data_IF_323597426200
#
_entry.id   IF_323597426200
#
_cell.length_a   1.000
_cell.length_b   1.000
_cell.length_c   1.000
_cell.angle_alpha   90.00
_cell.angle_beta   90.00
_cell.angle_gamma   90.00
#
_symmetry.space_group_name_H-M   'P 1'
#
loop_
_entity.id
_entity.type
_entity.pdbx_description
1 polymer ?
#
# COMPACT_ATOMS: atom_id res chain seq x y z
N UNK A 1 14.64 4.03 2.17
CA UNK A 1 13.59 4.82 2.11
C UNK A 1 12.10 4.88 2.90
N UNK A 2 11.50 4.05 2.82
CA UNK A 2 10.25 4.23 3.59
C UNK A 2 10.55 3.91 5.16
N UNK A 3 11.64 3.05 5.16
CA UNK A 3 11.89 2.60 6.44
C UNK A 3 12.62 3.20 7.50
N UNK A 4 13.63 4.53 6.44
CA UNK A 4 13.66 5.73 7.75
C UNK A 4 12.56 6.74 7.92
N UNK A 5 11.67 6.94 6.97
CA UNK A 5 10.73 7.34 7.21
C UNK A 5 9.87 7.40 8.40
N UNK A 6 9.43 6.21 8.36
CA UNK A 6 8.93 5.64 9.51
C UNK A 6 9.90 5.73 10.76
N UNK A 7 10.99 5.41 10.78
CA UNK A 7 11.70 5.23 12.14
C UNK A 7 11.91 7.18 12.36
N UNK A 8 11.81 7.86 11.63
CA UNK A 8 11.60 9.62 11.86
C UNK A 8 10.37 10.15 12.28
N UNK A 9 9.26 9.10 12.16
CA UNK A 9 8.02 9.56 12.56
C UNK A 9 7.96 8.98 14.38
N UNK A 10 8.35 7.63 14.43
CA UNK A 10 8.92 6.85 16.08
C UNK A 10 9.51 8.26 17.04
N UNK A 11 10.62 9.06 15.92
CA UNK A 11 10.46 10.12 17.05
C UNK A 11 10.07 10.96 17.54
N UNK A 12 9.17 11.47 17.17
CA UNK A 12 8.11 11.98 17.57
C UNK A 12 6.64 11.54 18.49
N UNK A 13 6.58 11.37 19.61
CA UNK A 13 5.41 10.99 19.76
C UNK A 13 3.83 11.60 19.32
N UNK A 14 3.94 12.55 19.37
CA UNK A 14 2.70 13.64 18.56
C UNK A 14 2.43 13.06 16.67
N UNK A 15 3.41 12.30 16.22
CA UNK A 15 3.32 11.71 15.42
C UNK A 15 2.31 11.01 14.74
N UNK A 16 1.31 10.83 13.93
CA UNK A 16 0.19 10.28 13.78
C UNK A 16 0.16 8.80 13.98
N UNK A 17 1.66 8.31 12.94
CA UNK A 17 2.01 7.15 13.17
C UNK A 17 2.32 6.64 13.76
N UNK A 18 3.39 7.33 15.23
CA UNK A 18 3.57 6.84 16.63
C UNK A 18 2.66 6.48 17.44
N UNK A 19 1.42 7.40 17.28
CA UNK A 19 -0.08 7.29 18.33
C UNK A 19 -0.41 5.92 17.28
N UNK A 20 -0.85 6.15 16.24
CA UNK A 20 -1.29 4.79 15.79
C UNK A 20 -0.80 3.24 16.13
N UNK A 21 0.51 3.34 16.09
CA UNK A 21 0.73 1.84 16.69
C UNK A 21 1.45 2.02 17.55
N UNK A 22 2.13 2.87 18.91
CA UNK A 22 1.78 2.81 20.41
C UNK A 22 0.84 3.11 21.17
N UNK A 23 0.12 4.02 20.78
CA UNK A 23 -1.22 4.21 21.80
C UNK A 23 -1.55 2.83 22.17
N UNK A 24 -2.30 1.69 23.26
CA UNK A 24 -3.00 1.20 22.87
C UNK A 24 -4.66 1.42 22.59
N UNK A 25 -5.30 3.16 23.13
CA UNK A 25 -6.26 2.40 22.39
C UNK A 25 -6.36 2.83 20.63
N UNK A 26 -5.85 3.48 20.35
CA UNK A 26 -5.28 3.91 18.70
C UNK A 26 -4.97 2.83 18.30
N UNK A 27 -4.10 2.16 18.31
CA UNK A 27 -4.06 0.23 17.97
C UNK A 27 -4.54 -0.16 17.99
N UNK A 28 -5.60 -0.72 18.97
CA UNK A 28 -6.59 -1.74 19.14
C UNK A 28 -8.02 -1.10 18.19
N UNK A 29 -7.94 0.05 18.03
CA UNK A 29 -9.12 0.49 16.82
C UNK A 29 -8.56 0.58 15.21
N UNK A 30 -7.43 0.37 15.09
CA UNK A 30 -6.67 0.49 14.12
C UNK A 30 -6.87 -0.85 13.80
N UNK A 31 -6.17 -2.03 14.66
CA UNK A 31 -6.51 -3.12 14.75
C UNK A 31 -7.73 -4.10 14.36
N UNK A 32 -9.27 -3.24 14.67
CA UNK A 32 -10.11 -3.86 14.35
C UNK A 32 -10.86 -3.42 12.99
N UNK A 33 -9.99 -1.75 12.73
CA UNK A 33 -10.21 -1.70 11.03
C UNK A 33 -9.92 -2.69 10.37
N UNK A 34 -8.81 -2.93 10.39
CA UNK A 34 -7.97 -4.03 9.83
C UNK A 34 -8.79 -5.46 9.56
N UNK A 35 -9.30 -5.88 10.65
CA UNK A 35 -9.65 -7.43 10.76
C UNK A 35 -11.13 -6.99 9.87
N UNK A 36 -12.02 -5.97 10.13
CA UNK A 36 -13.56 -5.63 9.69
C UNK A 36 -13.21 -5.85 8.15
N UNK A 37 -11.67 -5.38 7.26
CA UNK A 37 -11.69 -5.04 6.35
C UNK A 37 -11.19 -6.13 5.54
N UNK A 38 -10.34 -6.76 6.19
CA UNK A 38 -10.18 -8.01 6.11
C UNK A 38 -10.98 -9.32 6.01
N UNK A 39 -12.09 -9.48 6.53
CA UNK A 39 -13.19 -9.87 6.94
C UNK A 39 -14.58 -9.56 5.59
N UNK A 40 -14.57 -8.58 5.31
CA UNK A 40 -15.16 -7.99 3.99
C UNK A 40 -14.88 -8.28 2.79
N UNK A 41 -15.87 -7.75 1.87
CA UNK A 41 -15.41 -8.17 0.27
C UNK A 41 -14.35 -7.68 -0.62
N UNK A 42 -13.33 -6.54 0.25
CA UNK A 42 -12.55 -6.28 0.02
C UNK A 42 -10.74 -7.31 0.67
N UNK A 43 -11.11 -7.82 1.43
CA UNK A 43 -10.34 -8.36 2.60
C UNK A 43 -8.76 -9.17 1.79
N UNK A 44 -8.82 -9.38 0.19
CA UNK A 44 -8.13 -10.00 -0.17
C UNK A 44 -6.97 -9.25 -0.93
N UNK A 45 -7.86 -7.99 -1.10
CA UNK A 45 -6.75 -7.01 -1.93
C UNK A 45 -6.03 -6.48 -0.48
N UNK A 46 -6.22 -6.67 0.62
CA UNK A 46 -5.43 -6.53 1.72
C UNK A 46 -4.03 -7.19 2.07
N UNK A 47 -2.48 -6.69 1.62
CA UNK A 47 -1.76 -7.53 1.75
C UNK A 47 -1.26 -7.44 3.65
N UNK A 48 -2.15 -7.97 4.24
CA UNK A 48 -2.37 -8.01 5.55
C UNK A 48 -1.54 -9.01 6.32
N UNK A 49 -0.60 -9.47 5.82
CA UNK A 49 0.24 -10.66 5.99
C UNK A 49 0.75 -11.04 7.37
N UNK A 50 1.36 -9.74 8.29
CA UNK A 50 1.47 -8.98 8.80
C UNK A 50 1.63 -8.01 9.74
N UNK A 51 2.30 -7.55 11.11
CA UNK A 51 1.56 -7.06 12.41
C UNK A 51 2.21 -5.83 11.97
N UNK A 52 2.30 -5.04 10.81
CA UNK A 52 2.60 -3.93 10.21
C UNK A 52 4.17 -4.30 9.93
N UNK A 53 5.05 -4.87 10.20
CA UNK A 53 6.85 -5.20 9.77
C UNK A 53 6.85 -6.59 8.93
N UNK A 54 7.82 -6.58 8.53
CA UNK A 54 8.62 -7.71 7.65
C UNK A 54 9.41 -7.55 8.49
N UNK A 55 9.99 -8.85 8.96
CA UNK A 55 11.24 -8.97 9.08
C UNK A 55 12.71 -9.17 8.19
N UNK A 56 13.94 -8.57 8.35
CA UNK A 56 14.81 -9.46 7.11
C UNK A 56 15.82 -9.94 7.88
N UNK A 57 15.82 -11.41 7.65
CA UNK A 57 17.15 -12.13 8.25
C UNK A 57 17.53 -13.34 6.99
N UNK A 58 19.07 -13.57 7.31
CA UNK A 58 19.49 -14.15 5.79
C UNK A 58 18.91 -13.77 4.46
N UNK A 59 19.29 -12.09 4.60
CA UNK A 59 18.56 -11.68 3.32
C UNK A 59 17.42 -11.96 2.73
N UNK A 60 16.17 -12.15 3.24
CA UNK A 60 15.17 -12.81 2.80
C UNK A 60 13.86 -12.39 3.88
N UNK A 61 13.20 -11.82 3.29
CA UNK A 61 11.80 -11.57 3.85
C UNK A 61 11.20 -12.52 4.49
N UNK A 62 10.63 -11.53 6.18
CA UNK A 62 10.21 -12.87 7.13
C UNK A 62 9.12 -12.38 7.34
N UNK A 63 7.81 -13.04 7.34
CA UNK A 63 6.15 -12.68 8.41
C UNK A 63 6.72 -12.47 9.92
N UNK A 64 6.20 -11.77 10.21
CA UNK A 64 6.57 -11.28 11.83
C UNK A 64 4.82 -11.05 11.93
N UNK A 65 4.45 -11.13 13.40
CA UNK A 65 3.39 -11.46 14.17
C UNK A 65 3.56 -10.77 15.61
N UNK A 66 2.63 -10.15 15.59
CA UNK A 66 3.16 -9.51 17.39
C UNK A 66 2.39 -10.35 17.92
N UNK A 67 3.11 -10.81 18.83
CA UNK A 67 2.81 -11.91 20.27
C UNK A 67 3.11 -11.12 21.60
N UNK A 68 2.64 -11.27 22.28
CA UNK A 68 3.61 -10.68 23.96
C UNK A 68 4.28 -9.50 23.67
N UNK A 69 3.69 -8.61 23.18
CA UNK A 69 4.36 -6.99 22.94
C UNK A 69 6.00 -7.13 21.84
N UNK A 70 5.85 -8.44 21.82
CA UNK A 70 7.25 -8.72 20.67
C UNK A 70 6.82 -9.09 19.05
N UNK A 71 7.57 -8.59 18.03
CA UNK A 71 7.22 -9.13 16.30
C UNK A 71 8.56 -10.39 16.63
N UNK A 72 7.60 -11.23 16.05
CA UNK A 72 8.10 -12.60 16.46
C UNK A 72 7.96 -13.65 15.23
N UNK A 73 8.96 -14.43 14.47
CA UNK A 73 8.79 -15.57 13.26
C UNK A 73 7.59 -16.59 14.01
N UNK A 74 6.58 -16.48 13.53
CA UNK A 74 5.68 -17.37 14.38
C UNK A 74 6.35 -19.03 14.18
N UNK A 75 7.06 -19.40 12.94
CA UNK A 75 6.99 -20.90 12.85
C UNK A 75 8.72 -20.94 13.06
N UNK A 76 9.54 -20.51 13.62
CA UNK A 76 10.74 -20.19 14.21
C UNK A 76 11.06 -19.92 15.80
N UNK A 77 11.16 -20.85 16.61
CA UNK A 77 11.40 -20.72 18.07
C UNK A 77 12.48 -19.79 18.05
N UNK A 78 13.42 -20.29 17.27
CA UNK A 78 14.81 -18.97 17.40
C UNK A 78 15.03 -18.02 16.34
N UNK A 79 13.82 -17.36 15.51
CA UNK A 79 13.60 -16.33 14.75
C UNK A 79 13.93 -14.56 15.30
N UNK A 80 13.94 -14.43 14.58
CA UNK A 80 13.29 -13.02 14.60
C UNK A 80 12.50 -12.78 16.23
N UNK A 81 13.04 -11.63 17.51
CA UNK A 81 11.88 -11.63 18.34
C UNK A 81 12.80 -9.95 18.41
N UNK A 82 11.62 -8.97 18.33
CA UNK A 82 11.97 -7.65 18.48
C UNK A 82 10.68 -6.47 19.64
N UNK A 83 11.08 -6.39 20.81
CA UNK A 83 10.18 -5.77 21.25
C UNK A 83 9.24 -4.46 20.69
N UNK A 84 8.07 -4.23 21.01
CA UNK A 84 7.17 -3.66 20.05
C UNK A 84 7.31 -2.41 20.86
N UNK A 85 8.31 -1.96 20.92
CA UNK A 85 8.59 -0.41 21.89
C UNK A 85 9.53 0.44 20.91
N UNK A 86 9.33 1.80 20.78
CA UNK A 86 9.71 2.87 20.17
C UNK A 86 10.80 2.38 20.14
N UNK A 87 11.91 2.76 20.86
CA UNK A 87 13.46 2.45 20.58
C UNK A 87 14.26 0.99 19.85
N UNK A 88 13.17 0.03 20.21
CA UNK A 88 13.44 -1.23 19.85
C UNK A 88 13.27 -1.33 17.94
N UNK A 89 11.60 -0.72 18.10
CA UNK A 89 11.51 -0.18 16.59
C UNK A 89 11.99 0.31 15.41
N UNK A 90 12.83 1.62 16.36
CA UNK A 90 13.27 2.53 15.28
C UNK A 90 14.76 1.77 14.91
N UNK A 91 15.67 1.21 15.95
CA UNK A 91 16.52 0.79 15.45
C UNK A 91 16.74 -0.29 14.81
N UNK A 92 16.02 -1.56 14.66
CA UNK A 92 15.88 -2.00 13.62
C UNK A 92 15.03 -1.63 12.18
N UNK A 93 14.79 -1.03 12.42
CA UNK A 93 14.24 -0.29 10.93
C UNK A 93 15.56 0.54 10.43
N UNK A 94 16.18 1.14 11.32
CA UNK A 94 17.59 1.77 10.76
C UNK A 94 18.80 0.58 10.50
N UNK A 95 18.79 -0.08 11.55
CA UNK A 95 19.78 -1.50 10.89
C UNK A 95 19.22 -2.34 9.64
N UNK A 96 17.94 -1.93 8.90
CA UNK A 96 17.66 -3.07 7.91
C UNK A 96 17.19 -4.43 8.50
N UNK A 97 16.81 -5.03 10.03
CA UNK A 97 16.02 -6.12 10.42
C UNK A 97 14.69 -5.51 10.04
N UNK A 98 14.28 -4.67 10.14
CA UNK A 98 12.45 -4.33 9.67
C UNK A 98 12.64 -3.62 8.91
N UNK A 99 11.26 -4.10 7.80
CA UNK A 99 11.02 -3.31 6.93
C UNK A 99 9.46 -2.98 7.16
N UNK A 100 8.78 -1.62 7.02
CA UNK A 100 7.82 -1.69 7.29
C UNK A 100 6.62 -2.42 6.16
N UNK A 101 5.30 -3.07 6.14
CA UNK A 101 4.59 -3.29 5.26
C UNK A 101 4.25 -2.61 4.44
N UNK A 102 3.32 -2.81 3.09
CA UNK A 102 2.56 -1.99 2.28
C UNK A 102 1.68 -0.91 2.90
N UNK A 103 1.32 -1.28 4.32
CA UNK A 103 -0.08 -0.53 4.88
C UNK A 103 0.94 0.93 5.20
N UNK A 104 1.98 0.62 5.83
CA UNK A 104 2.57 1.34 6.74
C UNK A 104 3.67 2.00 5.80
N UNK A 105 3.91 1.55 5.05
CA UNK A 105 4.63 2.07 3.43
C UNK A 105 3.69 3.37 3.15
N UNK A 106 2.65 2.83 2.74
CA UNK A 106 1.17 3.53 1.84
C UNK A 106 0.88 4.92 3.03
N UNK A 107 0.69 4.68 4.25
CA UNK A 107 0.45 5.75 5.40
C UNK A 107 1.42 6.90 5.34
N UNK A 108 2.44 6.64 5.34
CA UNK A 108 3.55 7.28 5.57
C UNK A 108 3.54 8.63 4.30
N UNK A 109 3.25 7.65 3.15
CA UNK A 109 2.90 8.81 1.87
C UNK A 109 2.18 9.25 1.66
N UNK A 110 0.73 8.90 2.24
CA UNK A 110 -0.57 9.68 2.68
C UNK A 110 -0.48 10.51 3.28
N UNK A 111 0.22 11.03 4.12
CA UNK A 111 0.39 12.04 5.20
C UNK A 111 0.97 13.29 4.67
N UNK A 112 1.87 12.86 3.36
CA UNK A 112 2.64 13.75 2.34
C UNK A 112 1.86 14.87 1.29
N UNK A 113 1.31 16.00 1.86
CA UNK A 113 0.58 16.59 0.58
C UNK A 113 0.94 16.27 -0.36
N UNK A 114 0.22 16.37 -1.87
CA UNK A 114 0.47 15.91 -3.16
C UNK A 114 1.63 14.66 -3.63
N UNK A 115 1.83 13.93 -2.63
CA UNK A 115 2.45 12.67 -3.07
C UNK A 115 1.73 11.79 -3.95
N UNK A 116 1.75 11.18 -4.91
CA UNK A 116 0.29 10.29 -5.17
C UNK A 116 1.54 9.18 -5.72
N UNK A 117 0.68 7.85 -4.90
CA UNK A 117 0.95 6.77 -5.44
C UNK A 117 0.72 5.89 -7.04
N UNK A 118 1.69 5.69 -7.71
CA UNK A 118 1.38 5.47 -8.95
C UNK A 118 1.72 4.05 -9.42
N UNK A 119 1.48 3.24 -9.87
CA UNK A 119 1.55 1.52 -9.64
C UNK A 119 0.51 0.76 -10.31
N UNK A 120 0.63 -0.83 -10.17
CA UNK A 120 0.11 -2.11 -10.81
C UNK A 120 -1.31 -1.66 -10.55
N UNK A 121 -2.35 -2.53 -11.09
CA UNK A 121 -3.55 -2.59 -11.36
C UNK A 121 -4.10 -3.16 -9.88
N UNK A 122 -3.21 -3.35 -8.92
CA UNK A 122 -3.40 -4.37 -7.92
C UNK A 122 -3.86 -2.77 -6.53
N UNK A 123 -3.16 -1.30 -6.79
CA UNK A 123 -3.16 -0.36 -6.08
C UNK A 123 -4.14 0.08 -6.17
N UNK A 124 -5.06 0.63 -6.85
CA UNK A 124 -6.55 1.00 -7.13
C UNK A 124 -6.84 0.14 -6.20
N UNK A 125 -6.94 -1.18 -6.06
CA UNK A 125 -7.91 -1.91 -4.94
C UNK A 125 -7.00 -1.50 -3.43
N UNK A 126 -5.90 -1.83 -3.32
CA UNK A 126 -5.50 -1.51 -1.60
C UNK A 126 -5.69 -0.29 -1.51
N UNK A 127 -4.95 0.61 -2.48
CA UNK A 127 -4.83 2.72 -1.67
C UNK A 127 -6.77 2.84 -1.49
N UNK A 128 -7.46 2.69 -1.92
CA UNK A 128 -8.66 2.97 -1.30
C UNK A 128 -8.91 2.14 -0.16
N UNK A 129 -8.72 0.92 -0.09
CA UNK A 129 -8.71 0.16 0.83
C UNK A 129 -8.06 0.95 2.58
N UNK A 130 -6.37 1.21 1.80
CA UNK A 130 -5.68 1.70 2.59
C UNK A 130 -6.40 3.15 3.69
N UNK A 131 -7.04 4.03 2.62
CA UNK A 131 -7.47 5.24 3.16
C UNK A 131 -8.91 5.00 3.95
N UNK A 132 -9.79 4.07 3.70
CA UNK A 132 -10.98 3.66 4.56
C UNK A 132 -10.16 3.35 5.83
N UNK A 133 -9.40 2.17 5.82
CA UNK A 133 -8.51 2.11 6.99
C UNK A 133 -8.13 3.32 7.83
N UNK A 134 -7.41 3.91 6.86
CA UNK A 134 -6.68 5.34 7.97
C UNK A 134 -7.81 6.00 8.38
N UNK A 135 -9.11 6.65 7.46
CA UNK A 135 -10.34 7.28 7.90
C UNK A 135 -10.51 6.84 9.41
N UNK A 136 -10.79 5.81 8.96
CA UNK A 136 -11.55 4.72 10.50
C UNK A 136 -10.52 4.84 11.58
N UNK A 137 -9.43 4.99 11.26
CA UNK A 137 -8.25 4.74 12.43
C UNK A 137 -8.01 6.25 13.21
N UNK A 138 -8.95 7.36 12.42
CA UNK A 138 -8.43 9.12 12.72
C UNK A 138 -9.50 9.32 13.91
N UNK A 139 -8.59 10.22 14.49
CA UNK A 139 -9.58 10.63 15.98
C UNK A 139 -9.84 12.13 15.49
N UNK A 140 -11.21 12.23 14.96
CA UNK A 140 -11.73 13.32 14.58
C UNK A 140 -11.99 14.44 16.15
N UNK A 141 -11.12 14.08 16.77
CA UNK A 141 -11.89 15.51 17.67
C UNK A 141 -10.68 15.95 18.18
N UNK A 142 -9.26 15.45 17.38
CA UNK A 142 -7.84 16.47 16.83
C UNK A 142 -8.49 16.81 15.78
N UNK A 143 -7.77 18.30 16.00
CA UNK A 143 -7.42 19.46 14.81
C UNK A 143 -6.90 18.72 13.53
N UNK A 144 -5.74 18.18 13.55
CA UNK A 144 -5.14 18.15 12.89
C UNK A 144 -5.72 16.56 11.98
N UNK A 145 -5.98 15.70 12.67
CA UNK A 145 -6.67 14.80 11.99
C UNK A 145 -8.04 14.90 11.12
N UNK A 146 -8.85 15.84 11.98
CA UNK A 146 -9.88 16.50 11.18
C UNK A 146 -9.69 17.00 9.84
N UNK A 147 -8.84 17.75 9.80
CA UNK A 147 -8.05 17.85 8.61
C UNK A 147 -7.50 17.23 7.37
N UNK A 148 -6.81 16.16 8.08
CA UNK A 148 -6.32 15.10 7.32
C UNK A 148 -7.67 14.12 6.54
N UNK A 149 -8.38 13.99 7.43
CA UNK A 149 -9.81 12.92 7.23
C UNK A 149 -10.28 13.83 6.24
N UNK A 150 -10.38 15.04 6.19
CA UNK A 150 -11.66 15.74 4.94
C UNK A 150 -10.42 15.75 4.10
N UNK A 151 -9.43 15.57 3.69
CA UNK A 151 -8.44 15.73 2.39
C UNK A 151 -7.88 14.42 2.06
N UNK A 152 -8.73 13.22 2.67
CA UNK A 152 -8.61 11.44 2.71
C UNK A 152 -10.32 11.33 1.89
N UNK A 153 -11.12 12.22 2.19
CA UNK A 153 -12.22 11.84 1.65
C UNK A 153 -12.26 12.32 0.08
N UNK A 154 -11.42 13.04 -0.46
CA UNK A 154 -11.32 13.65 -1.53
C UNK A 154 -10.69 12.12 -1.92
N UNK A 155 -11.33 11.77 -3.13
CA UNK A 155 -10.92 10.42 -3.83
C UNK A 155 -10.48 11.10 -5.31
N UNK A 156 -9.49 10.89 -5.28
CA UNK A 156 -8.45 10.91 -6.08
C UNK A 156 -8.00 9.26 -6.73
N UNK A 157 -9.35 9.43 -7.87
CA UNK A 157 -8.59 8.18 -9.05
C UNK A 157 -7.79 8.56 -9.93
N UNK A 158 -6.44 7.73 -10.01
CA UNK A 158 -5.35 7.38 -10.59
C UNK A 158 -5.64 6.56 -11.14
N UNK A 159 -5.25 6.11 -12.43
CA UNK A 159 -6.04 5.00 -13.27
C UNK A 159 -4.44 4.47 -13.38
N UNK A 160 -4.16 3.45 -12.75
CA UNK A 160 -2.42 2.53 -13.33
C UNK A 160 -2.81 1.59 -13.75
N UNK A 161 -3.22 1.48 -14.97
CA UNK A 161 -2.98 0.50 -15.94
C UNK A 161 -1.89 0.05 -16.69
N UNK A 162 -1.35 -0.82 -16.13
CA UNK A 162 -0.03 -1.63 -17.01
C UNK A 162 -0.51 -1.87 -17.94
N UNK A 163 -0.79 -0.74 -19.30
CA UNK A 163 -1.21 -1.32 -20.59
C UNK A 163 -0.40 -0.57 -21.80
N UNK A 164 0.74 -1.23 -21.96
CA UNK A 164 1.27 -0.72 -23.21
C UNK A 164 1.32 -2.13 -23.79
N UNK A 165 0.18 -2.42 -24.57
CA UNK A 165 -0.01 -3.63 -25.35
C UNK A 165 0.96 -5.40 -24.82
N UNK A 166 0.55 -6.22 -24.65
CA UNK A 166 0.98 -7.50 -24.20
C UNK A 166 1.20 -8.40 -25.76
N UNK A 167 1.59 -7.94 -26.59
CA UNK A 167 1.79 -8.34 -27.75
C UNK A 167 3.35 -7.74 -28.42
N UNK A 168 3.88 -6.67 -27.65
CA UNK A 168 4.70 -6.31 -28.31
C UNK A 168 5.63 -5.02 -27.21
N UNK A 169 6.58 -5.30 -26.54
CA UNK A 169 7.04 -4.75 -25.07
C UNK A 169 7.45 -2.93 -25.51
N UNK A 170 6.84 -2.62 -24.90
CA UNK A 170 7.26 -1.07 -25.01
C UNK A 170 9.24 -0.64 -25.43
N UNK A 171 9.52 -1.59 -25.03
CA UNK A 171 11.40 -1.40 -25.76
C UNK A 171 10.84 -1.70 -27.38
N UNK A 172 10.20 -2.67 -27.61
CA UNK A 172 9.98 -3.07 -29.18
C UNK A 172 9.34 -1.60 -29.62
N UNK A 173 8.46 -1.23 -29.35
CA UNK A 173 7.32 0.01 -29.66
C UNK A 173 8.54 1.15 -30.26
N UNK A 174 9.36 1.12 -29.23
CA UNK A 174 10.42 2.12 -28.57
C UNK A 174 10.89 2.13 -29.72
N UNK A 175 11.70 1.14 -30.12
CA UNK A 175 12.59 0.77 -31.42
C UNK A 175 12.42 0.97 -32.44
N UNK A 176 11.12 0.24 -32.92
CA UNK A 176 10.73 0.58 -33.93
C UNK A 176 10.14 2.36 -34.75
N UNK A 177 10.52 3.11 -33.53
CA UNK A 177 10.33 4.58 -33.80
C UNK A 177 11.61 5.22 -34.62
N UNK A 178 11.06 6.50 -35.33
CA UNK A 178 12.38 7.51 -35.47
C UNK A 178 13.11 8.11 -34.21
N UNK A 179 14.37 7.85 -34.53
CA UNK A 179 15.18 8.88 -33.01
C UNK A 179 14.46 10.34 -33.26
N UNK A 180 14.33 11.07 -31.67
CA UNK A 180 13.75 12.20 -31.60
C UNK A 180 12.48 12.47 -32.07
N UNK A 181 11.22 11.92 -32.31
CA UNK A 181 9.58 11.20 -32.62
C UNK A 181 8.85 10.80 -31.67
N UNK A 182 9.73 10.36 -30.53
CA UNK A 182 9.23 9.53 -29.60
C UNK A 182 8.08 9.56 -29.14
N UNK A 183 7.44 10.73 -28.68
CA UNK A 183 6.49 11.32 -27.84
C UNK A 183 5.44 11.61 -29.11
N UNK A 184 5.51 12.49 -29.56
CA UNK A 184 4.07 12.72 -30.84
C UNK A 184 4.11 11.29 -31.45
N UNK A 185 4.56 10.13 -31.91
CA UNK A 185 4.49 9.01 -32.57
C UNK A 185 3.62 8.09 -32.04
N UNK A 186 4.43 7.65 -30.45
CA UNK A 186 3.42 7.16 -29.22
C UNK A 186 1.95 7.89 -29.24
N UNK A 187 1.85 9.10 -28.99
CA UNK A 187 0.90 9.64 -28.57
C UNK A 187 -0.18 9.75 -30.08
N UNK A 188 0.05 9.95 -31.07
CA UNK A 188 -0.31 9.32 -32.46
C UNK A 188 -0.80 7.65 -32.46
N UNK A 189 -0.18 6.90 -32.38
CA UNK A 189 -0.24 5.22 -32.01
C UNK A 189 -1.70 5.54 -31.34
N UNK A 190 -1.40 5.78 -29.92
CA UNK A 190 -2.47 4.93 -29.22
C UNK A 190 -4.08 6.11 -28.79
N UNK A 191 -3.62 7.27 -29.75
CA UNK A 191 -4.79 8.19 -30.18
C UNK A 191 -5.79 7.22 -31.49
N UNK A 192 -4.90 6.29 -32.37
CA UNK A 192 -6.00 6.16 -33.10
C UNK A 192 -6.08 4.50 -32.86
N UNK A 193 -6.06 4.52 -31.02
CA UNK A 193 -6.77 2.88 -30.72
C UNK A 193 -7.97 3.23 -29.53
N UNK A 194 -8.50 3.11 -29.55
CA UNK A 194 -9.80 2.95 -28.49
C UNK A 194 -9.33 2.71 -27.63
N UNK A 195 -10.28 3.19 -25.93
CA UNK A 195 -9.49 2.78 -24.80
C UNK A 195 -9.42 0.59 -24.87
N UNK A 196 -10.65 0.51 -25.29
CA UNK A 196 -11.08 -1.14 -25.20
C UNK A 196 -9.89 -1.70 -26.06
N UNK A 197 -9.66 -1.23 -27.25
CA UNK A 197 -8.70 -1.52 -28.08
C UNK A 197 -7.35 -1.60 -26.87
N UNK A 198 -6.67 -0.47 -26.52
CA UNK A 198 -5.47 -0.61 -25.92
C UNK A 198 -5.75 -1.05 -24.55
N UNK A 199 -6.72 -1.60 -23.80
CA UNK A 199 -6.55 -2.02 -22.62
C UNK A 199 -7.35 -3.62 -22.82
N UNK A 200 -7.48 -3.90 -23.90
CA UNK A 200 -8.09 -5.38 -24.20
C UNK A 200 -8.95 -5.27 -23.59
N UNK A 201 -10.03 -4.65 -23.93
CA UNK A 201 -11.15 -4.85 -22.84
C UNK A 201 -11.65 -4.78 -21.39
N UNK A 202 -10.28 -4.30 -20.60
CA UNK A 202 -9.87 -4.69 -19.94
C UNK A 202 -10.11 -6.33 -19.09
N UNK A 203 -9.24 -6.61 -19.75
CA UNK A 203 -9.57 -8.41 -19.45
C UNK A 203 -8.71 -8.53 -18.42
N UNK A 204 -7.50 -7.78 -18.35
CA UNK A 204 -6.52 -7.99 -16.66
C UNK A 204 -7.67 -7.60 -15.53
N UNK A 205 -8.91 -7.03 -15.86
CA UNK A 205 -9.78 -6.61 -14.73
C UNK A 205 -10.96 -7.86 -14.90
N UNK A 206 -11.08 -8.19 -16.07
CA UNK A 206 -12.73 -9.26 -16.09
C UNK A 206 -12.02 -10.60 -15.54
N UNK A 207 -10.98 -10.94 -15.91
CA UNK A 207 -10.18 -12.36 -15.65
C UNK A 207 -9.64 -12.69 -14.53
N UNK A 208 -9.41 -11.63 -13.77
CA UNK A 208 -8.41 -11.88 -12.77
C UNK A 208 -9.73 -11.97 -11.53
N UNK A 209 -9.00 -13.24 -10.84
CA UNK A 209 -9.97 -13.62 -9.80
C UNK A 209 -9.97 -13.09 -8.72
N UNK A 210 -9.60 -12.25 -8.45
CA UNK A 210 -9.49 -10.97 -6.84
C UNK A 210 -10.83 -10.44 -7.42
N UNK A 211 -10.42 -9.37 -9.12
CA UNK A 211 -11.79 -8.79 -9.18
C UNK A 211 -13.10 -8.97 -9.29
N UNK A 212 -12.84 -10.44 -10.00
CA UNK A 212 -14.32 -11.32 -10.42
C UNK A 212 -15.02 -11.13 -8.86
N UNK A 213 -14.51 -11.72 -7.79
CA UNK A 213 -15.12 -11.63 -6.71
C UNK A 213 -15.67 -10.78 -6.51
N UNK A 214 -15.03 -9.80 -6.39
CA UNK A 214 -15.61 -7.99 -5.85
C UNK A 214 -17.02 -7.70 -6.91
N UNK A 215 -16.83 -8.13 -8.52
CA UNK A 215 -18.27 -7.87 -9.38
C UNK A 215 -19.16 -8.74 -9.10
N UNK A 216 -19.05 -10.55 -8.78
CA UNK A 216 -20.18 -11.10 -7.83
C UNK A 216 -20.60 -10.56 -6.45
N UNK A 217 -19.67 -9.81 -6.00
CA UNK A 217 -19.94 -9.63 -4.99
C UNK A 217 -21.17 -8.40 -4.65
N UNK A 218 -21.22 -7.53 -5.63
CA UNK A 218 -21.83 -6.45 -6.08
C UNK A 218 -23.13 -6.30 -7.29
N UNK A 219 -23.21 -7.68 -7.85
CA UNK A 219 -24.23 -7.84 -8.64
C UNK A 219 -23.65 -6.59 -9.88
N UNK A 220 -22.51 -6.83 -10.66
CA UNK A 220 -21.64 -6.00 -11.86
C UNK A 220 -21.05 -7.48 -12.66
#
# INVERSE_FOLDING_TARGET
LAASVVARHLDHDGSLLSKLLLEPARRQRLERTLQETESGPFGRFLPNATAYFWGIREERVRKLVLENGHLIEPERPNGLSIPFERAHLKQALLEGVLLPNLFLTFLVLAILPRVRVVGGLRQIGYVALFHSILLAALDETAPEERGLAAELQVRENAWGTRVIDEKMSVREQVAGLPAGRLFPDLLGHYRSHTFAETTDDLKLVRENARWRKIGRAFGV
#
